data_IF_364019566995
#
_entry.id   IF_364019566995
#
_cell.length_a   1.000
_cell.length_b   1.000
_cell.length_c   1.000
_cell.angle_alpha   90.00
_cell.angle_beta   90.00
_cell.angle_gamma   90.00
#
_symmetry.space_group_name_H-M   'P 1'
#
loop_
_entity.id
_entity.type
_entity.pdbx_description
1 polymer ?
#
# COMPACT_ATOMS: atom_id res chain seq x y z
N UNK A 1 -17.91 26.68 24.05
CA UNK A 1 -18.37 25.46 24.93
C UNK A 1 -17.32 24.68 24.34
N UNK A 2 -16.35 24.68 25.62
CA UNK A 2 -15.29 23.31 25.55
C UNK A 2 -16.22 22.37 26.65
N UNK A 3 -17.00 21.68 25.63
CA UNK A 3 -17.11 20.10 26.37
C UNK A 3 -15.98 18.92 26.89
N UNK A 4 -16.10 18.91 28.39
CA UNK A 4 -15.61 18.39 28.92
C UNK A 4 -15.02 17.09 28.32
N UNK A 5 -13.73 16.82 28.43
CA UNK A 5 -13.53 15.25 28.64
C UNK A 5 -13.88 14.48 29.62
N UNK A 6 -14.70 14.22 29.58
CA UNK A 6 -15.65 13.98 30.85
C UNK A 6 -14.86 12.53 30.81
N UNK A 7 -15.13 12.20 32.47
CA UNK A 7 -14.02 10.90 33.03
C UNK A 7 -14.13 9.50 32.50
N UNK A 8 -13.17 9.74 31.22
CA UNK A 8 -13.34 8.21 31.04
C UNK A 8 -12.19 7.78 31.92
N UNK A 9 -12.78 6.00 31.97
CA UNK A 9 -12.12 5.46 33.00
C UNK A 9 -10.42 5.02 32.67
N UNK A 10 -9.84 5.20 33.23
CA UNK A 10 -8.29 5.24 33.42
C UNK A 10 -8.08 3.68 32.70
N UNK A 11 -8.96 2.46 32.65
CA UNK A 11 -8.55 1.77 31.45
C UNK A 11 -9.04 1.78 30.03
N UNK A 12 -10.47 2.67 29.92
CA UNK A 12 -10.33 2.98 28.20
C UNK A 12 -9.38 3.51 27.44
N UNK A 13 -8.63 4.65 28.64
CA UNK A 13 -7.25 5.10 27.86
C UNK A 13 -6.31 4.26 27.95
N UNK A 14 -6.09 3.10 28.39
CA UNK A 14 -5.08 2.41 28.09
C UNK A 14 -5.40 1.39 27.52
N UNK A 15 -6.16 1.27 27.10
CA UNK A 15 -7.04 0.32 25.83
C UNK A 15 -7.05 0.76 24.54
N UNK A 16 -7.09 2.35 24.61
CA UNK A 16 -7.21 3.23 22.99
C UNK A 16 -5.49 3.59 22.95
N UNK A 17 -5.22 3.47 23.97
CA UNK A 17 -3.23 3.53 23.99
C UNK A 17 -2.58 2.40 23.53
N UNK A 18 -2.80 0.87 23.52
CA UNK A 18 -2.63 -0.53 23.29
C UNK A 18 -2.96 -0.31 21.73
N UNK A 19 -4.02 -0.31 21.71
CA UNK A 19 -4.83 -0.16 20.08
C UNK A 19 -4.41 0.39 19.10
N UNK A 20 -3.51 1.86 19.96
CA UNK A 20 -2.86 3.27 18.36
C UNK A 20 -1.89 2.55 18.03
N UNK A 21 -1.05 1.62 19.38
CA UNK A 21 0.20 1.34 19.63
C UNK A 21 0.30 -0.26 18.40
N UNK A 22 -0.45 -0.92 18.64
CA UNK A 22 -0.45 -2.03 18.09
C UNK A 22 -0.59 -1.60 16.51
N UNK A 23 -1.96 -0.70 16.38
CA UNK A 23 -2.19 -0.69 14.91
C UNK A 23 -1.31 0.52 14.16
N UNK A 24 -0.27 1.69 14.59
CA UNK A 24 0.86 1.87 14.75
C UNK A 24 2.17 0.72 14.04
N UNK A 25 2.06 -0.17 14.41
CA UNK A 25 3.34 -1.22 14.46
C UNK A 25 2.58 -2.17 13.40
N UNK A 26 1.08 -2.31 13.51
CA UNK A 26 0.81 -3.24 12.00
C UNK A 26 0.88 -2.56 10.71
N UNK A 27 0.42 -1.31 11.06
CA UNK A 27 0.23 -0.51 9.73
C UNK A 27 1.84 -0.26 9.45
N UNK A 28 2.86 0.04 9.80
CA UNK A 28 4.21 0.14 10.00
C UNK A 28 4.85 -0.96 9.50
N UNK A 29 4.48 -2.23 9.78
CA UNK A 29 5.20 -3.20 9.10
C UNK A 29 4.45 -3.91 8.27
N UNK A 30 2.90 -3.35 7.56
CA UNK A 30 2.46 -3.27 6.46
C UNK A 30 2.96 -2.48 5.46
N UNK A 31 3.36 -1.07 5.95
CA UNK A 31 4.22 -0.30 4.50
C UNK A 31 5.65 -0.79 4.57
N UNK A 32 6.55 -1.17 5.31
CA UNK A 32 7.45 -1.67 5.31
C UNK A 32 7.57 -2.84 4.14
N UNK A 33 6.46 -3.55 4.19
CA UNK A 33 6.71 -4.91 3.26
C UNK A 33 5.86 -4.14 2.03
N UNK A 34 4.98 -3.75 1.79
CA UNK A 34 4.78 -2.82 0.64
C UNK A 34 6.27 -2.17 0.18
N UNK A 35 7.01 -1.45 0.76
CA UNK A 35 7.85 -0.73 -0.07
C UNK A 35 9.46 -1.78 -0.26
N UNK A 36 9.35 -2.87 0.40
CA UNK A 36 10.59 -3.68 -0.04
C UNK A 36 9.61 -4.78 -1.22
N UNK A 37 8.64 -4.44 -1.32
CA UNK A 37 7.95 -5.17 -2.67
C UNK A 37 8.17 -4.30 -3.67
N UNK A 38 8.41 -3.10 -3.76
CA UNK A 38 8.08 -1.91 -4.56
C UNK A 38 9.65 -2.07 -5.22
N UNK A 39 10.84 -2.02 -4.21
CA UNK A 39 12.55 -2.30 -4.43
C UNK A 39 12.53 -3.19 -5.46
N UNK A 40 11.83 -4.59 -4.74
CA UNK A 40 12.12 -5.80 -5.33
C UNK A 40 11.44 -5.64 -6.77
N UNK A 41 10.21 -5.89 -6.96
CA UNK A 41 9.49 -5.17 -8.69
C UNK A 41 10.82 -4.34 -9.38
N UNK A 42 10.84 -3.27 -9.02
CA UNK A 42 12.10 -2.16 -9.63
C UNK A 42 13.05 -3.34 -10.07
N UNK A 43 13.93 -3.52 -8.91
CA UNK A 43 15.42 -4.63 -9.56
C UNK A 43 14.85 -5.58 -10.53
N UNK A 44 14.08 -6.57 -10.52
CA UNK A 44 13.51 -6.81 -11.60
C UNK A 44 13.39 -6.33 -13.26
N UNK A 45 12.43 -5.27 -13.13
CA UNK A 45 11.94 -4.75 -13.89
C UNK A 45 13.11 -3.75 -14.55
N UNK A 46 13.83 -3.11 -13.89
CA UNK A 46 14.87 -2.20 -14.31
C UNK A 46 16.69 -2.37 -14.06
N UNK A 47 16.29 -3.34 -13.65
CA UNK A 47 17.80 -4.88 -13.12
C UNK A 47 19.03 -3.75 -13.04
N UNK A 48 18.69 -3.08 -11.86
CA UNK A 48 19.62 -2.55 -11.04
C UNK A 48 20.20 -4.01 -10.23
N UNK A 49 21.63 -4.02 -9.90
CA UNK A 49 22.35 -4.89 -8.94
C UNK A 49 21.46 -5.51 -7.91
N UNK A 50 21.39 -6.89 -7.95
CA UNK A 50 20.74 -7.62 -7.05
C UNK A 50 21.49 -7.77 -5.30
N UNK A 51 22.79 -7.33 -5.65
CA UNK A 51 23.80 -7.42 -4.84
C UNK A 51 23.25 -6.51 -3.30
N UNK A 52 22.68 -5.84 -3.28
CA UNK A 52 21.62 -4.85 -2.10
C UNK A 52 19.93 -5.27 -1.94
N UNK A 53 19.43 -5.40 -1.81
CA UNK A 53 17.93 -4.92 -1.90
C UNK A 53 17.78 -4.09 -0.97
N UNK A 54 18.64 -2.83 -0.68
CA UNK A 54 18.33 -1.37 -0.19
C UNK A 54 20.04 -1.26 -0.80
N UNK A 55 19.51 -0.69 -2.13
CA UNK A 55 20.69 0.11 -2.71
C UNK A 55 20.66 1.73 -2.64
N UNK A 56 21.81 2.75 -2.49
CA UNK A 56 21.61 3.95 -2.61
C UNK A 56 21.51 4.17 -3.90
N UNK A 57 21.08 3.57 -4.76
CA UNK A 57 20.69 4.08 -6.72
C UNK A 57 19.27 4.38 -6.23
N UNK A 58 19.00 5.00 -6.67
CA UNK A 58 17.30 5.81 -6.95
C UNK A 58 16.89 4.86 -8.01
N UNK A 59 15.11 4.94 -7.82
CA UNK A 59 14.32 4.36 -8.99
C UNK A 59 14.96 5.65 -10.66
N UNK A 60 14.94 6.44 -10.48
CA UNK A 60 15.84 7.27 -11.29
C UNK A 60 16.75 6.62 -11.99
N UNK A 61 17.94 6.70 -11.51
CA UNK A 61 18.96 6.32 -11.89
C UNK A 61 18.91 4.83 -12.59
N UNK A 62 18.33 4.05 -11.99
CA UNK A 62 18.31 2.53 -13.02
C UNK A 62 17.69 2.43 -14.15
N UNK A 63 16.41 3.68 -14.27
CA UNK A 63 15.51 3.63 -15.25
C UNK A 63 16.32 4.49 -16.44
N UNK A 64 17.26 5.29 -16.19
CA UNK A 64 18.19 6.26 -16.30
C UNK A 64 19.13 5.36 -17.09
N UNK A 65 19.48 4.15 -16.53
CA UNK A 65 20.76 3.27 -17.05
C UNK A 65 20.09 2.53 -17.48
N UNK A 66 19.17 1.92 -17.51
CA UNK A 66 18.03 0.73 -18.42
C UNK A 66 17.91 1.36 -20.29
N UNK A 67 18.25 0.21 -20.89
CA UNK A 67 18.19 0.66 -22.42
C UNK A 67 16.91 0.94 -22.61
N UNK A 68 16.52 1.98 -23.62
CA UNK A 68 15.33 2.57 -24.03
C UNK A 68 14.58 1.63 -24.45
N UNK A 69 14.84 0.49 -25.54
CA UNK A 69 13.60 -0.81 -25.43
C UNK A 69 13.57 -1.42 -24.22
N UNK A 70 13.96 -1.78 -23.35
CA UNK A 70 13.30 -2.16 -21.63
C UNK A 70 12.97 -1.04 -21.11
N UNK A 71 12.82 0.31 -21.33
CA UNK A 71 11.73 0.87 -20.61
C UNK A 71 10.04 1.32 -21.16
N UNK A 72 10.90 0.75 -22.68
CA UNK A 72 9.36 0.61 -23.42
C UNK A 72 8.63 -0.46 -22.95
N UNK A 73 9.42 -1.65 -23.07
CA UNK A 73 8.86 -3.13 -22.64
C UNK A 73 7.81 -2.96 -21.05
N UNK A 74 8.76 -2.80 -20.70
CA UNK A 74 8.48 -2.41 -19.09
C UNK A 74 6.89 -1.40 -18.71
N UNK A 75 7.05 -0.44 -19.69
CA UNK A 75 5.70 0.22 -19.69
C UNK A 75 4.68 -0.39 -20.32
N UNK A 76 4.76 -1.25 -21.28
CA UNK A 76 3.68 -2.08 -21.65
C UNK A 76 3.22 -2.90 -20.82
N UNK A 77 4.04 -3.92 -20.08
CA UNK A 77 3.84 -4.93 -19.20
C UNK A 77 3.51 -4.06 -17.96
N UNK A 78 3.73 -2.57 -17.47
CA UNK A 78 3.16 -1.68 -16.69
C UNK A 78 1.35 -1.54 -16.88
N UNK A 79 1.20 -1.30 -18.24
CA UNK A 79 -0.21 -1.21 -18.66
C UNK A 79 -1.35 -2.61 -18.89
N UNK A 80 -0.83 -3.79 -19.34
CA UNK A 80 -1.32 -4.92 -18.73
C UNK A 80 -1.76 -5.41 -17.50
N UNK A 81 -0.57 -5.07 -16.73
CA UNK A 81 -0.84 -5.62 -15.25
C UNK A 81 -1.87 -4.74 -14.49
N UNK A 82 -1.78 -3.52 -14.90
CA UNK A 82 -2.83 -2.26 -14.53
C UNK A 82 -4.21 -2.57 -14.94
N UNK A 83 -3.99 -3.44 -16.54
CA UNK A 83 -5.48 -3.39 -16.95
C UNK A 83 -6.14 -4.80 -16.54
N UNK A 84 -4.92 -6.16 -17.01
CA UNK A 84 -5.82 -6.82 -16.09
C UNK A 84 -6.06 -7.18 -14.50
N UNK A 85 -5.46 -6.34 -13.76
CA UNK A 85 -5.19 -6.66 -12.42
C UNK A 85 -6.67 -5.55 -11.74
N UNK A 86 -6.76 -4.99 -12.19
CA UNK A 86 -8.13 -3.61 -11.68
C UNK A 86 -8.99 -4.54 -12.09
N UNK A 87 -9.38 -4.92 -13.68
CA UNK A 87 -10.71 -5.51 -14.27
C UNK A 87 -11.01 -6.88 -13.02
N UNK A 88 -9.35 -7.86 -12.99
CA UNK A 88 -10.25 -9.05 -12.38
C UNK A 88 -10.67 -8.56 -10.91
N UNK A 89 -10.26 -7.59 -9.87
CA UNK A 89 -10.34 -6.61 -9.05
C UNK A 89 -12.13 -6.52 -8.33
N UNK A 90 -11.95 -5.65 -9.87
CA UNK A 90 -13.70 -5.31 -9.81
C UNK A 90 -14.54 -6.54 -10.21
N UNK A 91 -14.18 -7.09 -10.91
CA UNK A 91 -14.97 -8.47 -11.54
C UNK A 91 -15.43 -9.24 -10.88
N UNK A 92 -14.52 -9.80 -9.92
CA UNK A 92 -14.40 -10.86 -9.21
C UNK A 92 -13.98 -10.59 -7.43
N UNK A 93 -13.85 -8.92 -7.21
CA UNK A 93 -13.79 -8.88 -5.77
C UNK A 93 -14.92 -8.52 -4.85
N UNK A 94 -14.98 -8.42 -3.81
CA UNK A 94 -15.89 -7.66 -2.94
C UNK A 94 -15.31 -6.07 -3.09
N UNK A 95 -16.93 -5.05 -3.67
CA UNK A 95 -16.69 -3.85 -3.11
C UNK A 95 -15.49 -3.33 -2.30
N UNK A 96 -14.42 -2.34 -3.04
CA UNK A 96 -13.52 -1.70 -2.13
C UNK A 96 -14.29 -0.54 -1.12
N UNK A 97 -13.81 -0.37 0.07
CA UNK A 97 -14.57 0.28 1.14
C UNK A 97 -13.24 0.92 0.78
N UNK A 98 -13.49 3.01 0.93
CA UNK A 98 -12.44 3.72 1.28
C UNK A 98 -12.02 4.28 3.30
N UNK A 99 -10.76 4.40 3.07
CA UNK A 99 -10.13 4.58 4.34
C UNK A 99 -11.22 5.36 5.16
N UNK A 100 -11.06 6.70 4.56
CA UNK A 100 -12.21 7.87 4.81
C UNK A 100 -13.95 7.05 5.47
N UNK A 101 -14.60 6.49 4.62
CA UNK A 101 -15.76 5.20 4.60
C UNK A 101 -15.64 4.56 5.73
N UNK A 102 -14.37 3.58 6.13
CA UNK A 102 -13.95 2.67 7.00
C UNK A 102 -13.95 3.76 8.76
N UNK A 103 -13.55 4.93 8.11
CA UNK A 103 -13.41 5.43 9.74
C UNK A 103 -15.01 6.23 10.07
N UNK A 104 -15.29 6.52 9.09
CA UNK A 104 -16.69 7.49 9.25
C UNK A 104 -18.36 6.47 9.63
N UNK A 105 -18.24 5.20 8.91
CA UNK A 105 -18.93 4.00 9.45
C UNK A 105 -18.54 2.98 9.52
N UNK A 106 -19.20 2.60 11.18
CA UNK A 106 -18.96 1.38 12.02
C UNK A 106 -19.03 0.04 11.32
N UNK A 107 -19.92 0.24 10.02
CA UNK A 107 -20.71 -1.25 9.47
C UNK A 107 -19.75 -1.30 8.23
N UNK A 108 -18.96 -0.22 7.95
CA UNK A 108 -18.41 -0.42 6.47
C UNK A 108 -16.60 -1.00 6.48
N UNK A 109 -17.23 -2.23 6.67
CA UNK A 109 -15.73 -3.29 6.79
C UNK A 109 -15.05 -3.82 5.68
N UNK A 110 -13.75 -3.00 5.59
CA UNK A 110 -12.68 -3.34 4.69
C UNK A 110 -12.59 -4.95 4.00
N UNK A 111 -12.99 -5.06 2.65
CA UNK A 111 -12.90 -6.72 2.37
C UNK A 111 -10.88 -6.73 2.46
N UNK A 112 -10.73 -8.02 2.99
CA UNK A 112 -9.08 -7.70 3.59
C UNK A 112 -8.77 -8.52 2.43
N UNK A 113 -8.81 -9.83 1.73
CA UNK A 113 -8.56 -10.13 0.16
C UNK A 113 -8.45 -9.53 -1.03
N UNK A 114 -9.60 -8.25 -1.24
CA UNK A 114 -9.76 -7.41 -1.78
C UNK A 114 -8.93 -6.34 -1.77
N UNK A 115 -8.46 -5.78 -0.90
CA UNK A 115 -8.19 -4.71 0.09
C UNK A 115 -6.51 -4.59 -0.18
N UNK A 116 -6.40 -5.97 0.11
CA UNK A 116 -4.73 -6.28 -0.29
C UNK A 116 -4.32 -6.37 -1.49
N UNK A 117 -5.14 -6.81 -2.04
CA UNK A 117 -4.93 -7.43 -3.47
C UNK A 117 -4.71 -6.25 -4.23
N UNK A 118 -5.70 -5.14 -4.02
CA UNK A 118 -5.50 -3.42 -4.61
C UNK A 118 -4.51 -2.92 -4.17
N UNK A 119 -4.11 -2.78 -3.13
CA UNK A 119 -2.70 -2.29 -2.10
C UNK A 119 -1.51 -3.07 -2.95
N UNK A 120 -1.25 -4.21 -3.00
CA UNK A 120 -0.54 -5.21 -3.93
C UNK A 120 -0.55 -4.67 -5.37
N UNK A 121 -1.13 -4.78 -5.63
CA UNK A 121 -1.34 -4.16 -7.29
C UNK A 121 -1.15 -2.93 -8.06
N UNK A 122 -1.66 -2.04 -6.88
CA UNK A 122 -0.94 -0.22 -6.77
C UNK A 122 0.71 -0.20 -7.14
N UNK A 123 1.00 -1.29 -5.50
CA UNK A 123 2.55 -0.93 -5.82
C UNK A 123 3.36 -1.50 -6.75
N UNK A 124 2.89 -2.89 -7.18
CA UNK A 124 3.44 -3.08 -8.48
C UNK A 124 3.29 -2.47 -9.47
N UNK A 125 2.42 -1.80 -10.18
CA UNK A 125 2.22 -0.88 -11.08
C UNK A 125 2.99 0.62 -10.82
N UNK A 126 3.20 1.28 -9.33
CA UNK A 126 3.96 2.34 -8.95
C UNK A 126 5.59 2.11 -9.64
N UNK A 127 6.15 0.45 -9.11
CA UNK A 127 7.14 0.20 -9.53
C UNK A 127 7.64 -0.34 -10.78
N UNK A 128 6.47 -0.13 -11.81
CA UNK A 128 6.67 -0.34 -13.25
C UNK A 128 7.08 1.00 -13.54
N UNK A 129 6.65 1.81 -12.72
CA UNK A 129 6.68 3.24 -13.60
C UNK A 129 5.27 3.92 -13.93
N UNK A 130 4.04 3.62 -13.18
CA UNK A 130 2.43 4.00 -13.00
C UNK A 130 2.76 5.65 -12.63
N UNK A 131 2.60 6.46 -13.29
CA UNK A 131 2.04 7.85 -12.76
C UNK A 131 1.48 7.71 -11.34
N UNK A 132 0.97 6.76 -10.14
CA UNK A 132 0.53 7.06 -9.04
C UNK A 132 1.17 7.30 -7.97
N UNK A 133 0.62 7.62 -6.99
CA UNK A 133 1.08 8.12 -5.41
C UNK A 133 1.76 6.48 -4.69
N UNK A 134 2.66 6.22 -4.41
CA UNK A 134 2.85 5.00 -2.96
C UNK A 134 2.20 5.76 -1.99
N UNK A 135 1.71 6.14 -1.85
CA UNK A 135 0.88 6.79 -0.38
C UNK A 135 -0.55 6.03 0.11
N UNK A 136 -0.93 5.55 -0.90
CA UNK A 136 -2.60 4.98 -1.14
C UNK A 136 -2.37 3.23 -0.61
N UNK A 137 -1.72 2.50 -0.88
CA UNK A 137 -1.80 1.09 -0.63
C UNK A 137 -1.00 1.56 0.88
N UNK A 138 -0.35 1.27 1.54
CA UNK A 138 0.46 1.57 2.68
C UNK A 138 -0.80 1.91 3.94
N UNK A 139 -1.80 3.16 3.29
CA UNK A 139 -2.65 3.55 4.10
C UNK A 139 -4.42 2.59 4.08
N UNK A 140 -4.46 2.24 2.64
CA UNK A 140 -5.70 1.07 2.96
C UNK A 140 -5.19 -0.19 3.82
N UNK A 141 -3.73 -0.81 4.17
CA UNK A 141 -3.14 -1.76 4.59
C UNK A 141 -2.97 -1.52 6.17
N UNK A 142 -2.28 0.33 6.40
CA UNK A 142 -3.04 0.40 7.62
C UNK A 142 -4.13 0.11 8.46
N UNK A 143 -5.42 1.00 7.69
CA UNK A 143 -6.87 1.26 8.16
C UNK A 143 -7.24 -0.17 7.81
N UNK A 144 -7.04 -1.30 7.05
CA UNK A 144 -7.40 -2.71 7.40
C UNK A 144 -7.25 -3.61 8.66
N UNK A 145 -5.71 -3.26 8.57
CA UNK A 145 -4.90 -3.46 9.81
C UNK A 145 -5.92 -2.97 11.45
N UNK A 146 -6.41 -1.95 11.52
CA UNK A 146 -7.21 -0.71 12.44
C UNK A 146 -8.69 -1.90 12.79
N UNK A 147 -8.85 -2.48 11.49
CA UNK A 147 -10.60 -2.63 11.01
C UNK A 147 -10.84 -4.32 11.82
N UNK A 148 -9.85 -4.76 12.42
CA UNK A 148 -9.60 -5.84 13.05
C UNK A 148 -9.60 -5.74 14.04
#
# INVERSE_FOLDING_TARGET
>A
MNEGLADDPPRLRARLLIAVLLTGVAAGLGGMLLGMLLHAVQHLAYGYSLDRIVSHESFLEGVEAADGTRRLLVLIVCGCVAGTGWWLIYRYGRPLVSVTEAVQDPAARMPAKTTLAHATLQIVTVALGSPLGREVAPREVGALAASR
#
